data_IF_176546714013
#
_entry.id   IF_176546714013
#
_cell.length_a   1.000
_cell.length_b   1.000
_cell.length_c   1.000
_cell.angle_alpha   90.00
_cell.angle_beta   90.00
_cell.angle_gamma   90.00
#
_symmetry.space_group_name_H-M   'P 1'
#
loop_
_entity.id
_entity.type
_entity.pdbx_description
1 polymer ?
#
# COMPACT_ATOMS: atom_id res chain seq x y z
N UNK A 1 10.58 14.13 13.47
CA UNK A 1 12.42 14.55 13.95
C UNK A 1 13.31 13.52 13.23
N UNK A 2 12.91 12.49 14.31
CA UNK A 2 14.17 11.49 13.90
C UNK A 2 14.44 10.27 12.76
N UNK A 3 13.51 10.76 11.74
CA UNK A 3 13.46 10.07 10.35
C UNK A 3 14.28 11.62 9.35
N UNK A 4 14.35 12.61 10.34
CA UNK A 4 15.10 14.25 9.03
C UNK A 4 16.43 14.36 9.79
N UNK A 5 16.85 13.65 10.58
CA UNK A 5 17.81 13.54 11.00
C UNK A 5 18.46 12.39 10.36
N UNK A 6 18.21 10.84 10.01
CA UNK A 6 18.55 10.30 9.60
C UNK A 6 19.12 10.06 8.01
N UNK A 7 17.87 10.73 7.51
CA UNK A 7 18.23 10.87 6.34
C UNK A 7 19.13 12.40 6.20
N UNK A 8 19.56 13.14 6.40
CA UNK A 8 20.45 14.07 6.76
C UNK A 8 21.73 13.73 6.90
N UNK A 9 21.80 12.84 7.98
CA UNK A 9 23.03 12.44 8.59
C UNK A 9 23.83 10.92 7.14
N UNK A 10 22.68 10.27 6.20
CA UNK A 10 22.91 9.73 4.71
C UNK A 10 23.60 10.56 4.01
N UNK A 11 22.83 11.32 3.76
CA UNK A 11 23.36 12.30 2.48
C UNK A 11 24.45 13.18 2.50
N UNK A 12 24.86 13.44 3.75
CA UNK A 12 25.97 14.15 4.51
C UNK A 12 26.81 13.02 4.23
N UNK A 13 26.99 11.83 4.68
CA UNK A 13 28.02 10.83 4.85
C UNK A 13 28.29 10.42 2.83
N UNK A 14 27.32 10.67 2.40
CA UNK A 14 27.06 10.18 1.01
C UNK A 14 28.41 11.02 0.41
N UNK A 15 28.19 12.56 0.44
CA UNK A 15 28.43 13.67 -0.12
C UNK A 15 30.05 13.90 0.70
N UNK A 16 30.54 13.76 2.15
CA UNK A 16 31.74 13.40 1.97
C UNK A 16 32.39 12.14 1.40
N UNK A 17 31.75 11.20 1.69
CA UNK A 17 32.78 10.38 0.60
C UNK A 17 32.58 10.24 -0.53
N UNK A 18 31.89 11.14 -1.52
CA UNK A 18 32.30 11.43 -3.09
C UNK A 18 33.70 12.01 -2.94
N UNK A 19 33.80 13.68 -1.54
CA UNK A 19 34.85 14.35 -1.74
C UNK A 19 35.94 13.63 -1.34
N UNK A 20 35.97 12.72 -0.45
CA UNK A 20 37.03 11.43 0.21
C UNK A 20 37.50 10.67 -1.41
N UNK A 21 36.27 10.40 -2.45
CA UNK A 21 37.08 9.44 -3.72
C UNK A 21 37.48 10.63 -3.75
N UNK A 22 36.49 12.12 -4.52
CA UNK A 22 37.80 12.67 -5.54
C UNK A 22 39.05 13.10 -4.80
N UNK A 23 39.09 12.49 -4.16
CA UNK A 23 40.44 13.40 -3.02
C UNK A 23 40.82 14.43 -2.67
N UNK A 24 39.49 15.52 -2.58
CA UNK A 24 39.31 16.43 -2.23
C UNK A 24 39.60 17.01 -0.80
N UNK A 25 39.33 15.87 -0.02
CA UNK A 25 39.57 15.61 1.48
C UNK A 25 40.47 14.50 2.40
N UNK A 26 41.12 14.42 3.10
CA UNK A 26 41.96 13.37 3.38
C UNK A 26 41.25 12.31 4.09
N UNK A 27 40.20 12.87 5.21
CA UNK A 27 39.20 11.36 5.47
C UNK A 27 37.98 11.98 5.73
N UNK A 28 36.71 11.22 5.95
CA UNK A 28 35.61 11.60 5.44
C UNK A 28 34.88 11.81 7.14
N UNK A 29 34.89 12.98 7.39
CA UNK A 29 34.12 13.65 8.73
C UNK A 29 33.41 12.48 9.54
N UNK A 30 32.48 11.80 8.61
CA UNK A 30 30.93 10.94 8.62
C UNK A 30 31.64 9.73 9.34
N UNK A 31 33.18 9.33 9.09
CA UNK A 31 33.30 8.01 9.28
C UNK A 31 33.35 7.28 11.05
N UNK A 32 33.62 8.42 12.00
CA UNK A 32 33.29 8.50 13.20
C UNK A 32 31.71 8.49 13.77
N UNK A 33 30.62 9.11 12.91
CA UNK A 33 29.40 9.72 13.54
C UNK A 33 28.24 7.98 13.58
N UNK A 34 28.63 7.50 14.83
CA UNK A 34 27.39 7.03 15.11
C UNK A 34 26.13 7.17 14.70
N UNK A 35 25.38 6.94 13.67
CA UNK A 35 24.26 7.19 13.33
C UNK A 35 23.33 6.08 14.69
N UNK A 36 22.84 7.25 15.42
CA UNK A 36 21.70 6.83 16.76
C UNK A 36 20.57 6.52 16.30
N UNK A 37 19.93 4.79 16.57
CA UNK A 37 19.02 3.99 16.34
C UNK A 37 18.14 4.39 16.66
N UNK A 38 16.93 4.43 15.96
CA UNK A 38 15.37 5.04 16.75
C UNK A 38 15.06 4.55 18.26
N UNK A 39 15.76 3.36 18.64
CA UNK A 39 15.99 2.59 20.06
C UNK A 39 16.14 3.37 20.94
N UNK A 40 17.69 3.57 20.43
CA UNK A 40 19.06 4.78 21.12
C UNK A 40 18.09 6.13 21.69
N UNK A 41 17.83 6.37 20.91
CA UNK A 41 16.99 8.15 20.95
C UNK A 41 16.15 7.97 21.89
N UNK A 42 14.65 7.04 22.02
CA UNK A 42 14.19 6.60 22.75
C UNK A 42 14.20 6.72 24.49
N UNK A 43 15.18 5.85 24.10
CA UNK A 43 15.53 5.87 25.79
C UNK A 43 16.61 6.61 26.00
N UNK A 44 17.45 7.75 25.36
CA UNK A 44 17.83 9.04 26.09
C UNK A 44 16.94 10.26 26.41
N UNK A 45 15.51 10.06 26.30
CA UNK A 45 14.92 10.77 26.43
C UNK A 45 13.94 10.39 27.60
N UNK A 46 14.51 9.19 27.87
CA UNK A 46 13.42 8.89 29.18
C UNK A 46 11.83 7.96 28.79
N UNK A 47 12.07 8.04 28.08
CA UNK A 47 10.91 6.84 27.32
C UNK A 47 11.18 5.57 27.05
N UNK A 48 10.77 5.37 28.36
CA UNK A 48 11.11 3.62 28.26
C UNK A 48 9.75 2.67 27.51
N UNK A 49 8.59 3.58 26.69
CA UNK A 49 8.22 2.65 25.96
C UNK A 49 8.94 2.20 24.51
N UNK A 50 9.15 1.02 24.58
CA UNK A 50 9.40 0.09 23.17
C UNK A 50 8.49 0.74 22.20
N UNK A 51 8.69 1.28 21.25
CA UNK A 51 8.01 1.75 19.96
C UNK A 51 6.79 0.68 19.82
N UNK A 52 5.58 0.81 20.51
CA UNK A 52 4.07 0.31 19.84
C UNK A 52 4.21 0.00 18.50
N UNK A 53 4.14 -1.18 17.74
CA UNK A 53 4.02 -1.36 16.89
C UNK A 53 3.34 -0.62 16.20
N UNK A 54 3.21 0.36 14.89
CA UNK A 54 2.83 1.58 14.57
C UNK A 54 1.64 1.00 14.45
N UNK A 55 0.32 1.43 14.94
CA UNK A 55 -0.66 0.86 14.80
C UNK A 55 -1.35 0.17 13.60
N UNK A 56 -1.20 -0.33 13.05
CA UNK A 56 -1.49 -0.83 11.36
C UNK A 56 -3.21 -0.40 11.49
N UNK A 57 -3.70 0.98 10.64
CA UNK A 57 -5.21 1.23 10.54
C UNK A 57 -5.52 0.25 9.75
N UNK A 58 -6.55 -0.86 9.94
CA UNK A 58 -7.38 -2.08 9.32
C UNK A 58 -8.74 -1.74 9.54
N UNK A 59 -9.32 -1.77 8.84
CA UNK A 59 -10.97 -1.46 8.61
C UNK A 59 -11.67 -3.01 9.63
N UNK A 60 -12.17 -2.60 10.13
CA UNK A 60 -13.12 -3.62 10.67
C UNK A 60 -14.18 -4.38 9.67
N UNK A 61 -14.62 -5.23 9.93
CA UNK A 61 -15.93 -5.65 9.38
C UNK A 61 -17.53 -4.91 9.07
N UNK A 62 -17.57 -4.40 10.16
CA UNK A 62 -18.38 -3.00 10.10
C UNK A 62 -17.91 -2.03 9.45
N UNK A 63 -16.87 -1.71 9.57
CA UNK A 63 -16.69 -0.36 9.12
C UNK A 63 -16.30 -0.58 7.51
N UNK A 64 -16.56 -1.94 7.00
CA UNK A 64 -16.34 -2.52 5.50
C UNK A 64 -17.37 -2.02 5.01
N UNK A 65 -18.75 -2.68 5.89
CA UNK A 65 -20.10 -2.97 5.25
C UNK A 65 -20.52 -1.34 5.40
N UNK A 66 -20.35 -0.71 6.38
CA UNK A 66 -20.80 0.91 6.18
C UNK A 66 -20.10 1.95 4.87
N UNK A 67 -18.59 1.23 4.89
CA UNK A 67 -17.57 1.82 3.87
C UNK A 67 -18.60 1.31 2.45
N UNK A 68 -18.87 0.00 1.91
CA UNK A 68 -19.38 -0.39 0.94
C UNK A 68 -20.74 0.51 0.55
N UNK A 69 -21.57 0.41 1.73
CA UNK A 69 -23.02 1.06 1.49
C UNK A 69 -23.23 2.57 0.58
N UNK A 70 -22.03 3.21 1.53
CA UNK A 70 -22.03 4.52 1.08
C UNK A 70 -20.92 4.58 -0.21
N UNK A 71 -20.30 4.14 -0.46
CA UNK A 71 -19.14 4.40 -1.67
C UNK A 71 -20.25 3.60 -2.38
N UNK A 72 -20.87 2.86 -2.84
CA UNK A 72 -22.21 2.73 -4.18
C UNK A 72 -23.24 3.18 -3.78
N UNK A 73 -23.57 4.13 -3.00
CA UNK A 73 -24.67 4.98 -2.77
C UNK A 73 -25.09 6.33 -3.72
N UNK A 74 -26.28 6.23 -4.82
CA UNK A 74 -27.09 6.04 -5.73
C UNK A 74 -27.90 7.68 -5.74
N UNK A 75 -27.57 8.93 -6.56
CA UNK A 75 -28.55 9.68 -6.42
C UNK A 75 -30.00 9.12 -6.63
N UNK A 76 -30.93 9.91 -6.27
CA UNK A 76 -32.12 9.72 -6.89
C UNK A 76 -32.74 9.36 -8.62
N UNK A 77 -31.53 9.78 -9.17
CA UNK A 77 -31.70 9.50 -11.26
C UNK A 77 -31.18 8.41 -11.48
N UNK A 78 -30.69 7.38 -10.20
CA UNK A 78 -29.71 6.63 -10.90
C UNK A 78 -28.01 6.66 -10.34
N UNK A 79 -27.70 7.67 -10.75
CA UNK A 79 -26.10 7.60 -10.87
C UNK A 79 -25.93 7.72 -9.76
N UNK A 80 -24.75 7.33 -9.79
CA UNK A 80 -23.71 7.33 -8.59
C UNK A 80 -23.23 8.64 -7.94
N UNK A 81 -23.24 8.53 -6.84
CA UNK A 81 -22.48 9.75 -5.80
C UNK A 81 -21.23 9.94 -5.91
N UNK A 82 -20.57 8.61 -6.01
CA UNK A 82 -18.45 8.38 -5.95
C UNK A 82 -18.38 8.05 -7.32
N UNK A 83 -17.68 8.32 -8.40
CA UNK A 83 -17.12 7.37 -9.21
C UNK A 83 -16.08 6.78 -8.81
N UNK A 84 -15.89 5.88 -9.85
CA UNK A 84 -15.09 4.83 -9.45
C UNK A 84 -14.91 4.31 -8.03
N UNK A 85 -15.75 4.29 -7.49
CA UNK A 85 -15.84 3.57 -5.90
C UNK A 85 -15.41 2.14 -6.07
N UNK A 86 -15.27 1.29 -6.91
CA UNK A 86 -15.00 0.16 -6.90
C UNK A 86 -13.50 -0.43 -7.00
N UNK A 87 -12.64 0.79 -7.16
CA UNK A 87 -11.36 1.08 -7.07
C UNK A 87 -10.48 0.64 -5.52
N UNK A 88 -11.80 1.31 -4.37
CA UNK A 88 -11.21 1.00 -3.38
C UNK A 88 -11.40 -0.46 -3.11
N UNK A 89 -12.98 -1.34 -3.08
CA UNK A 89 -13.08 -2.65 -3.35
C UNK A 89 -11.93 -3.49 -4.25
N UNK A 90 -11.54 -2.77 -4.95
CA UNK A 90 -10.42 -3.32 -6.27
C UNK A 90 -8.95 -3.81 -5.04
N UNK A 91 -9.45 -2.62 -4.46
CA UNK A 91 -7.40 -2.55 -3.56
C UNK A 91 -7.75 -3.59 -2.09
N UNK A 92 -8.70 -3.69 -1.60
CA UNK A 92 -9.21 -4.53 -0.49
C UNK A 92 -9.71 -5.95 -0.89
N UNK A 93 -9.00 -6.30 -2.23
CA UNK A 93 -9.40 -7.82 -2.84
C UNK A 93 -7.80 -8.12 -3.54
N UNK A 94 -7.56 -6.99 -3.51
CA UNK A 94 -5.91 -7.19 -4.47
C UNK A 94 -4.70 -6.75 -3.49
N UNK A 95 -4.56 -6.05 -2.39
CA UNK A 95 -3.93 -5.43 -1.77
C UNK A 95 -2.65 -4.48 -2.81
N UNK A 96 -3.45 -3.88 -4.01
CA UNK A 96 -2.37 -3.00 -4.54
C UNK A 96 -1.82 -1.89 -3.94
N UNK A 97 -1.02 -1.44 -3.82
CA UNK A 97 -0.74 -0.05 -3.65
C UNK A 97 -1.48 1.09 -4.80
N UNK A 98 -1.71 2.29 -4.19
CA UNK A 98 -2.56 3.29 -4.56
C UNK A 98 -1.80 3.42 -6.04
N UNK A 99 -0.36 3.63 -5.94
CA UNK A 99 0.38 3.94 -7.30
C UNK A 99 0.07 2.55 -8.25
N UNK A 100 0.37 1.63 -7.97
CA UNK A 100 -0.18 0.70 -8.89
C UNK A 100 -1.40 0.21 -9.18
N UNK A 101 -2.17 0.59 -8.34
CA UNK A 101 -3.80 0.48 -9.06
C UNK A 101 -3.79 1.66 -10.09
N UNK A 102 -3.30 2.64 -10.06
CA UNK A 102 -3.37 4.40 -10.34
C UNK A 102 -2.99 3.83 -12.13
N UNK A 103 -1.68 3.08 -11.51
CA UNK A 103 -0.90 2.47 -12.89
C UNK A 103 -1.33 1.49 -13.94
N UNK A 104 -2.15 0.38 -13.20
CA UNK A 104 -2.85 -0.55 -13.99
C UNK A 104 -3.35 -0.14 -15.31
N UNK A 105 -2.86 -0.76 -15.96
CA UNK A 105 -3.57 -0.57 -17.89
C UNK A 105 -5.00 -2.10 -17.95
N UNK A 106 -5.41 -2.02 -18.62
CA UNK A 106 -6.71 -2.82 -19.16
C UNK A 106 -6.00 -3.69 -19.78
N UNK A 107 -5.19 -3.62 -20.99
CA UNK A 107 -4.31 -4.74 -21.47
C UNK A 107 -3.55 -5.77 -20.19
N UNK A 108 -3.19 -5.31 -19.11
CA UNK A 108 -2.57 -5.88 -18.04
C UNK A 108 -3.34 -7.10 -17.32
N UNK A 109 -4.97 -7.10 -17.45
CA UNK A 109 -5.87 -7.80 -17.09
C UNK A 109 -6.37 -8.93 -17.60
N UNK A 110 -5.91 -10.16 -16.97
CA UNK A 110 -6.11 -11.46 -17.58
C UNK A 110 -7.66 -11.43 -16.81
N UNK A 111 -8.63 -11.73 -17.33
CA UNK A 111 -10.05 -12.19 -16.73
C UNK A 111 -10.34 -13.68 -17.09
N UNK A 112 -9.70 -14.27 -18.29
CA UNK A 112 -9.89 -15.49 -18.37
C UNK A 112 -9.02 -16.42 -17.33
N UNK A 113 -7.91 -16.30 -17.33
CA UNK A 113 -6.84 -16.63 -16.29
C UNK A 113 -7.25 -16.28 -14.63
N UNK A 114 -8.14 -15.03 -14.64
CA UNK A 114 -8.21 -14.38 -13.07
C UNK A 114 -7.42 -14.39 -12.75
N UNK A 115 -5.96 -13.40 -13.39
CA UNK A 115 -5.11 -12.44 -13.21
C UNK A 115 -4.72 -11.32 -13.16
N UNK A 116 -3.84 -10.15 -12.74
CA UNK A 116 -3.61 -9.12 -13.31
C UNK A 116 -2.21 -8.82 -13.08
N UNK A 117 -1.04 -8.47 -14.36
CA UNK A 117 -0.06 -8.19 -13.80
C UNK A 117 0.49 -6.72 -13.68
N UNK A 118 1.53 -6.69 -12.62
CA UNK A 118 1.64 -5.27 -11.88
C UNK A 118 3.15 -4.55 -12.92
N UNK A 119 3.08 -4.07 -13.66
CA UNK A 119 4.30 -3.51 -14.50
C UNK A 119 4.61 -2.05 -13.89
N UNK A 120 4.08 -1.35 -13.55
CA UNK A 120 4.22 0.24 -13.40
C UNK A 120 2.99 0.57 -12.35
N UNK A 121 3.93 2.11 -11.67
CA UNK A 121 3.08 2.75 -10.64
C UNK A 121 2.91 4.21 -11.30
N UNK A 122 1.92 4.79 -10.72
CA UNK A 122 1.95 6.13 -10.63
C UNK A 122 2.11 6.99 -9.65
N UNK A 123 3.04 8.02 -9.74
CA UNK A 123 3.59 8.77 -8.28
C UNK A 123 3.28 10.26 -8.77
N UNK A 124 3.15 10.93 -7.17
CA UNK A 124 3.23 12.36 -7.76
C UNK A 124 4.76 12.85 -7.24
N UNK A 125 5.27 13.71 -7.98
CA UNK A 125 6.87 14.12 -8.02
C UNK A 125 6.58 15.55 -7.90
N UNK A 126 7.45 16.32 -7.12
CA UNK A 126 7.53 17.57 -7.36
C UNK A 126 8.16 18.05 -8.95
N UNK A 127 8.06 18.73 -9.25
CA UNK A 127 8.65 19.62 -10.57
C UNK A 127 9.60 20.38 -10.28
N UNK A 128 10.64 20.19 -10.80
CA UNK A 128 12.11 21.00 -10.67
C UNK A 128 13.01 21.11 -11.70
N UNK A 129 13.47 22.16 -11.81
CA UNK A 129 14.43 22.69 -12.92
C UNK A 129 15.72 22.29 -11.85
N UNK A 130 16.83 21.78 -12.31
CA UNK A 130 17.60 21.37 -11.43
C UNK A 130 17.83 21.20 -10.41
N UNK A 131 17.73 21.52 -9.57
CA UNK A 131 17.31 21.43 -7.77
C UNK A 131 16.19 22.59 -7.08
N UNK A 132 15.80 23.18 -7.77
CA UNK A 132 15.31 24.38 -7.92
C UNK A 132 13.33 23.40 -7.91
N UNK A 133 12.94 23.85 -6.52
CA UNK A 133 11.32 23.65 -7.09
C UNK A 133 10.78 24.55 -8.35
N UNK A 134 10.23 24.35 -9.24
CA UNK A 134 9.56 25.53 -10.48
C UNK A 134 8.12 25.23 -10.33
N UNK A 135 7.30 24.39 -9.26
CA UNK A 135 5.83 24.44 -9.25
C UNK A 135 5.35 23.16 -8.77
N UNK A 136 3.80 22.53 -8.80
CA UNK A 136 3.38 22.05 -7.77
C UNK A 136 3.85 20.36 -8.59
N UNK A 137 3.22 19.70 -8.01
CA UNK A 137 3.03 18.25 -8.35
C UNK A 137 2.85 17.75 -10.07
N UNK A 138 3.93 17.06 -10.46
CA UNK A 138 3.49 16.07 -11.74
C UNK A 138 3.49 14.48 -11.18
N UNK A 139 2.19 14.19 -12.42
CA UNK A 139 2.02 12.82 -12.45
C UNK A 139 3.17 11.97 -13.33
N UNK A 140 3.89 11.30 -12.53
CA UNK A 140 5.07 10.17 -13.39
C UNK A 140 4.83 9.02 -13.40
N UNK A 141 4.42 8.65 -13.95
CA UNK A 141 4.49 6.33 -14.52
C UNK A 141 6.31 6.36 -14.21
N UNK A 142 5.96 5.40 -13.42
CA UNK A 142 7.98 4.74 -12.98
C UNK A 142 7.34 3.38 -13.35
N UNK A 143 8.15 2.69 -14.28
CA UNK A 143 8.29 1.13 -14.06
C UNK A 143 8.82 0.87 -12.43
N UNK A 144 8.25 -0.08 -12.42
CA UNK A 144 8.54 -0.78 -10.70
C UNK A 144 9.85 -1.03 -10.41
N UNK A 145 10.53 0.20 -9.45
CA UNK A 145 12.00 0.03 -9.60
C UNK A 145 13.11 -1.44 -8.91
N UNK A 146 12.42 -2.43 -9.28
CA UNK A 146 12.79 -3.84 -8.82
C UNK A 146 11.89 -4.95 -9.74
N UNK A 147 12.81 -5.86 -9.85
CA UNK A 147 12.12 -7.17 -10.85
C UNK A 147 11.06 -7.90 -9.71
N UNK A 148 11.02 -7.75 -8.41
CA UNK A 148 10.13 -8.08 -7.30
C UNK A 148 9.00 -7.50 -7.69
N UNK A 149 8.96 -6.40 -7.80
CA UNK A 149 7.57 -5.28 -8.37
C UNK A 149 6.73 -5.99 -9.61
N UNK A 150 7.51 -6.72 -10.33
CA UNK A 150 6.70 -6.97 -11.39
C UNK A 150 6.27 -8.47 -11.02
N UNK A 151 4.40 -8.76 -10.99
CA UNK A 151 4.23 -9.69 -10.16
C UNK A 151 2.89 -9.58 -10.55
N UNK A 152 2.52 -10.95 -10.63
CA UNK A 152 0.77 -11.23 -10.80
C UNK A 152 0.49 -11.35 -9.73
N UNK A 153 -1.12 -10.83 -9.85
CA UNK A 153 -1.92 -10.62 -8.61
C UNK A 153 -2.98 -12.00 -8.97
N UNK A 154 -3.21 -12.69 -8.42
CA UNK A 154 -4.89 -13.14 -8.63
C UNK A 154 -5.97 -12.61 -8.16
N UNK A 155 -7.08 -12.78 -9.39
CA UNK A 155 -8.43 -12.26 -8.81
C UNK A 155 -9.70 -13.20 -8.47
N UNK A 156 -10.23 -12.74 -6.90
CA UNK A 156 -11.25 -13.26 -6.59
C UNK A 156 -11.95 -12.67 -7.67
N UNK A 157 -13.62 -13.04 -6.95
CA UNK A 157 -14.75 -13.31 -7.85
C UNK A 157 -15.10 -11.57 -8.08
N UNK A 158 -15.26 -11.28 -6.91
CA UNK A 158 -15.54 -9.68 -6.61
C UNK A 158 -14.25 -8.33 -6.89
N UNK A 159 -12.95 -9.10 -7.10
CA UNK A 159 -11.84 -8.03 -8.12
C UNK A 159 -12.61 -8.17 -9.38
N UNK A 160 -13.04 -9.15 -9.80
CA UNK A 160 -13.27 -9.22 -11.42
C UNK A 160 -14.77 -8.14 -11.66
N UNK A 161 -16.02 -8.64 -10.23
CA UNK A 161 -16.58 -7.43 -10.68
C UNK A 161 -16.70 -5.98 -10.78
N UNK A 162 -15.82 -5.72 -9.69
CA UNK A 162 -15.14 -4.59 -9.47
C UNK A 162 -14.04 -4.06 -10.86
N UNK A 163 -13.87 -4.75 -11.36
CA UNK A 163 -12.98 -4.48 -12.69
C UNK A 163 -14.08 -4.40 -14.22
N UNK A 164 -15.11 -5.02 -13.89
CA UNK A 164 -15.86 -4.71 -15.01
C UNK A 164 -17.12 -3.33 -14.39
N UNK A 165 -17.55 -3.14 -13.28
CA UNK A 165 -18.01 -2.11 -12.97
C UNK A 165 -16.85 -0.60 -13.37
N UNK A 166 -16.01 -0.77 -13.06
CA UNK A 166 -14.96 0.37 -13.40
C UNK A 166 -14.67 0.47 -14.63
N UNK A 167 -14.77 -0.84 -15.56
CA UNK A 167 -14.44 -0.50 -17.20
C UNK A 167 -16.40 -0.12 -17.46
N UNK A 168 -17.42 -0.06 -17.05
CA UNK A 168 -18.60 0.20 -17.50
C UNK A 168 -18.65 1.70 -17.20
N UNK A 169 -18.07 2.72 -15.78
CA UNK A 169 -17.50 3.45 -15.71
C UNK A 169 -16.96 5.00 -16.86
N UNK A 170 -16.12 4.22 -17.06
CA UNK A 170 -14.68 4.72 -17.96
C UNK A 170 -13.88 3.71 -18.49
N UNK A 171 -13.90 3.41 -19.88
CA UNK A 171 -13.39 2.15 -20.60
C UNK A 171 -12.61 3.60 -22.37
N UNK A 172 -11.56 3.66 -22.45
CA UNK A 172 -10.85 4.29 -23.20
C UNK A 172 -9.64 3.36 -24.14
N UNK A 173 -10.00 2.30 -24.12
CA UNK A 173 -9.24 1.04 -24.70
C UNK A 173 -8.40 0.33 -23.72
N UNK A 174 -7.78 -0.85 -24.19
CA UNK A 174 -6.82 -1.58 -23.56
C UNK A 174 -5.11 -0.95 -23.13
N UNK A 175 -4.84 0.18 -23.58
CA UNK A 175 -3.65 0.64 -23.31
C UNK A 175 -4.35 1.53 -22.17
N UNK A 176 -5.34 2.18 -21.86
CA UNK A 176 -5.32 2.97 -20.83
C UNK A 176 -5.87 2.71 -19.58
N UNK A 177 -5.77 3.40 -18.35
CA UNK A 177 -5.56 3.15 -16.82
C UNK A 177 -7.13 2.10 -16.57
N UNK A 178 -7.07 1.80 -16.07
CA UNK A 178 -8.25 1.06 -15.22
C UNK A 178 -8.93 2.14 -14.27
N UNK A 179 -8.37 2.99 -13.97
CA UNK A 179 -8.42 3.91 -12.71
C UNK A 179 -7.98 5.17 -13.35
N UNK A 180 -9.03 6.26 -14.27
CA UNK A 180 -8.74 7.18 -14.70
C UNK A 180 -9.33 8.78 -14.56
N UNK A 181 -8.85 9.38 -15.76
CA UNK A 181 -9.69 10.96 -15.30
C UNK A 181 -10.67 11.23 -16.16
N UNK A 182 -11.62 12.29 -16.77
CA UNK A 182 -12.68 12.35 -17.68
C UNK A 182 -11.93 11.88 -19.16
N UNK A 183 -10.29 12.12 -19.22
CA UNK A 183 -9.58 12.31 -20.43
C UNK A 183 -9.14 11.17 -20.44
N UNK A 184 -9.27 9.98 -19.67
CA UNK A 184 -8.68 8.72 -20.38
C UNK A 184 -7.15 8.76 -19.39
N UNK A 185 -6.90 9.83 -19.18
CA UNK A 185 -5.28 10.09 -18.34
C UNK A 185 -5.33 9.03 -17.02
N UNK A 186 -3.89 9.10 -16.48
CA UNK A 186 -4.08 7.96 -15.16
C UNK A 186 -4.51 9.18 -14.01
N UNK A 187 -5.15 8.83 -13.16
CA UNK A 187 -6.03 9.10 -12.32
C UNK A 187 -5.60 10.19 -11.28
N UNK A 188 -5.46 11.25 -10.45
CA UNK A 188 -4.66 11.59 -9.80
C UNK A 188 -4.51 11.13 -8.49
N UNK A 189 -3.95 10.70 -7.49
CA UNK A 189 -3.59 9.83 -6.71
C UNK A 189 -4.09 10.99 -5.01
N UNK A 190 -4.04 11.90 -5.29
CA UNK A 190 -4.98 13.29 -4.81
C UNK A 190 -6.50 13.74 -4.34
N UNK A 191 -7.11 12.89 -5.72
CA UNK A 191 -8.04 13.09 -6.03
C UNK A 191 -8.92 11.72 -5.33
N UNK A 192 -8.14 10.42 -5.83
CA UNK A 192 -8.56 9.24 -4.83
C UNK A 192 -8.46 9.55 -3.67
N UNK A 193 -7.32 10.05 -3.11
CA UNK A 193 -7.53 9.82 -1.08
C UNK A 193 -9.03 11.39 -1.01
N UNK A 194 -9.14 12.00 -1.29
CA UNK A 194 -9.96 13.27 -1.30
C UNK A 194 -11.28 12.59 -1.25
N UNK A 195 -12.28 11.54 -2.29
CA UNK A 195 -12.79 11.04 -2.57
C UNK A 195 -13.10 9.92 -0.90
N UNK A 196 -12.42 8.89 -1.08
CA UNK A 196 -12.18 8.08 0.31
C UNK A 196 -12.11 8.74 1.38
N UNK A 197 -11.95 10.12 1.85
CA UNK A 197 -12.22 10.49 2.82
C UNK A 197 -13.38 11.24 2.95
N UNK A 198 -13.66 11.83 1.82
CA UNK A 198 -15.28 11.81 1.76
C UNK A 198 -16.35 10.87 2.15
N UNK A 199 -16.24 9.60 1.43
CA UNK A 199 -16.72 7.99 1.90
C UNK A 199 -16.71 8.27 3.22
N UNK A 200 -15.53 8.00 4.42
CA UNK A 200 -15.25 7.45 5.32
C UNK A 200 -16.06 8.39 6.30
N UNK A 201 -15.77 10.07 5.62
CA UNK A 201 -16.77 11.18 6.67
C UNK A 201 -18.52 10.75 6.44
N UNK A 202 -19.21 10.31 5.52
CA UNK A 202 -20.21 10.05 5.65
C UNK A 202 -20.66 8.85 6.05
N UNK A 203 -20.08 7.74 6.05
CA UNK A 203 -20.45 6.39 6.17
C UNK A 203 -19.99 6.91 8.18
N UNK A 204 -19.59 7.95 8.62
CA UNK A 204 -19.43 7.77 10.22
C UNK A 204 -17.99 7.05 10.43
N UNK A 205 -17.23 6.81 9.76
CA UNK A 205 -16.25 5.83 9.80
C UNK A 205 -14.67 6.87 10.48
N UNK A 206 -14.07 6.38 11.06
CA UNK A 206 -12.65 7.23 11.49
C UNK A 206 -11.57 7.67 9.90
N UNK A 207 -11.55 8.38 10.14
CA UNK A 207 -10.03 8.30 8.47
C UNK A 207 -9.25 7.51 8.64
N UNK A 208 -9.28 6.51 7.76
CA UNK A 208 -8.34 5.69 7.75
C UNK A 208 -7.57 6.09 5.88
N UNK A 209 -6.03 6.01 6.11
CA UNK A 209 -5.34 6.11 4.46
C UNK A 209 -5.97 4.80 3.71
N UNK A 210 -5.06 5.89 2.14
CA UNK A 210 -5.13 4.37 1.28
C UNK A 210 -4.95 3.07 1.40
N UNK A 211 -3.61 3.06 2.53
CA UNK A 211 -2.91 1.81 2.54
C UNK A 211 -3.85 1.09 3.25
N UNK A 212 -4.59 1.30 4.62
CA UNK A 212 -5.44 0.60 5.07
C UNK A 212 -6.16 -0.56 4.57
N UNK A 213 -6.74 -0.07 2.64
CA UNK A 213 -7.31 -1.31 2.00
C UNK A 213 -6.07 -2.95 2.11
N UNK A 214 -5.37 -2.32 1.92
CA UNK A 214 -3.83 -3.51 1.82
C UNK A 214 -3.34 -4.01 3.30
N UNK A 215 -3.60 -3.30 3.84
CA UNK A 215 -3.45 -3.53 5.49
C UNK A 215 -4.46 -4.59 5.87
N UNK A 216 -6.12 -4.07 5.66
CA UNK A 216 -7.01 -5.25 5.91
C UNK A 216 -7.03 -6.33 4.80
N UNK A 217 -6.94 -5.98 3.58
CA UNK A 217 -6.20 -6.98 3.01
C UNK A 217 -5.36 -7.96 3.57
N UNK A 218 -4.51 -7.60 3.61
CA UNK A 218 -2.90 -8.52 4.50
C UNK A 218 -3.55 -9.65 5.62
N UNK A 219 -3.89 -8.65 6.23
CA UNK A 219 -4.11 -8.73 8.02
C UNK A 219 -5.48 -10.33 7.50
N UNK A 220 -6.52 -9.75 7.06
CA UNK A 220 -7.69 -10.70 6.39
C UNK A 220 -6.67 -12.33 6.07
N UNK A 221 -6.10 -11.88 5.38
CA UNK A 221 -5.38 -13.55 4.57
C UNK A 221 -4.81 -14.35 5.91
N UNK A 222 -3.78 -13.18 6.44
CA UNK A 222 -2.89 -14.04 7.66
C UNK A 222 -3.59 -14.70 8.30
N UNK A 223 -4.65 -13.75 9.53
CA UNK A 223 -5.71 -14.24 10.55
C UNK A 223 -7.07 -15.03 9.56
N UNK A 224 -7.17 -14.92 9.13
CA UNK A 224 -8.17 -15.78 7.97
C UNK A 224 -9.69 -14.97 7.95
N UNK A 225 -10.04 -15.41 7.05
CA UNK A 225 -11.21 -15.10 6.08
C UNK A 225 -12.16 -15.69 6.31
N UNK A 226 -13.26 -15.82 6.53
CA UNK A 226 -14.84 -16.72 7.02
C UNK A 226 -15.39 -16.86 4.99
N UNK A 227 -15.10 -17.80 4.76
CA UNK A 227 -15.87 -18.22 3.64
C UNK A 227 -17.42 -18.47 3.34
N UNK A 228 -17.96 -18.60 2.54
CA UNK A 228 -19.15 -18.78 2.44
C UNK A 228 -19.99 -19.85 2.78
N UNK A 229 -19.11 -20.86 2.89
CA UNK A 229 -19.07 -22.45 3.76
C UNK A 229 -19.10 -22.25 5.32
N UNK A 230 -18.79 -21.03 5.58
CA UNK A 230 -18.48 -21.08 6.65
C UNK A 230 -16.87 -21.23 7.72
N UNK A 231 -16.09 -22.19 6.35
CA UNK A 231 -14.96 -22.27 7.18
C UNK A 231 -14.30 -21.17 7.12
N UNK A 232 -12.78 -21.28 7.82
CA UNK A 232 -11.77 -19.97 7.73
C UNK A 232 -10.52 -20.64 6.90
N UNK A 233 -10.36 -20.03 6.22
CA UNK A 233 -9.41 -19.70 5.26
C UNK A 233 -8.25 -18.92 5.89
N UNK A 234 -6.75 -19.32 5.59
CA UNK A 234 -5.81 -18.69 5.91
C UNK A 234 -4.32 -18.92 4.89
N UNK A 235 -3.90 -18.33 4.80
CA UNK A 235 -2.78 -17.96 3.70
C UNK A 235 -1.34 -18.28 4.53
N UNK A 236 -0.31 -18.59 3.93
CA UNK A 236 1.13 -18.68 4.63
C UNK A 236 1.43 -16.93 4.42
N UNK A 237 2.66 -16.77 5.16
CA UNK A 237 3.20 -15.17 5.33
C UNK A 237 3.77 -15.52 3.88
N UNK A 238 4.47 -16.19 3.04
CA UNK A 238 5.48 -16.45 2.57
C UNK A 238 4.58 -15.83 1.03
N UNK A 239 3.35 -16.57 0.80
CA UNK A 239 2.25 -16.74 0.25
C UNK A 239 1.71 -14.92 0.26
N UNK A 240 0.98 -14.36 1.05
CA UNK A 240 0.73 -12.97 1.13
C UNK A 240 1.90 -11.86 0.82
N UNK A 241 3.05 -12.54 1.39
CA UNK A 241 4.45 -11.46 0.82
C UNK A 241 4.35 -11.50 -1.14
N UNK A 242 4.65 -12.86 -1.13
CA UNK A 242 4.82 -12.49 -2.57
C UNK A 242 3.34 -11.85 -3.42
N UNK A 243 2.08 -12.19 -3.15
CA UNK A 243 1.18 -11.51 -3.48
C UNK A 243 1.20 -9.64 -4.04
N UNK A 244 1.42 -9.51 -2.31
CA UNK A 244 1.55 -7.85 -2.18
C UNK A 244 3.23 -7.55 -2.32
N UNK A 245 4.21 -8.15 -2.99
CA UNK A 245 5.37 -8.02 -3.41
C UNK A 245 6.30 -7.05 -2.59
N UNK A 246 6.26 -7.86 -1.73
CA UNK A 246 7.42 -7.85 -0.44
C UNK A 246 8.31 -8.04 -0.24
N UNK A 247 9.94 -7.91 -0.97
CA UNK A 247 11.12 -8.34 -1.13
C UNK A 247 11.56 -9.48 0.14
N UNK A 248 11.04 -9.24 1.74
CA UNK A 248 11.13 -10.18 2.26
C UNK A 248 10.02 -10.05 3.47
N UNK A 249 9.76 -11.25 3.73
CA UNK A 249 8.62 -11.86 4.80
C UNK A 249 8.95 -11.11 5.65
N UNK A 250 10.04 -10.71 6.37
CA UNK A 250 9.81 -9.98 7.54
C UNK A 250 9.17 -8.41 7.77
N UNK A 251 8.82 -8.05 6.66
CA UNK A 251 7.87 -6.64 6.19
C UNK A 251 6.22 -7.29 6.74
N UNK A 252 6.18 -8.49 6.34
CA UNK A 252 4.71 -8.89 6.73
C UNK A 252 4.55 -9.63 7.97
N UNK A 253 5.51 -10.03 8.11
CA UNK A 253 5.84 -10.73 9.65
C UNK A 253 5.60 -9.47 11.09
N UNK A 254 6.36 -8.60 10.60
CA UNK A 254 6.29 -7.75 11.53
C UNK A 254 4.87 -7.02 11.71
N UNK A 255 4.11 -6.47 10.63
CA UNK A 255 2.96 -6.04 10.40
C UNK A 255 1.75 -6.37 10.82
N UNK A 256 1.67 -7.64 10.52
CA UNK A 256 0.38 -8.63 10.54
C UNK A 256 0.36 -9.85 11.06
N UNK A 257 1.31 -10.73 11.42
CA UNK A 257 1.65 -11.27 12.69
C UNK A 257 1.57 -10.35 14.08
N UNK A 258 -0.16 -10.97 14.42
CA UNK A 258 -0.35 -10.45 15.93
C UNK A 258 0.87 -11.63 16.46
N UNK A 259 1.34 -11.41 17.62
CA UNK A 259 1.89 -11.93 18.68
C UNK A 259 1.09 -12.57 19.89
N UNK A 260 -0.51 -13.49 19.10
CA UNK A 260 -1.25 -13.90 19.56
C UNK A 260 -0.50 -15.34 20.34
N UNK A 261 0.02 -15.17 21.38
CA UNK A 261 0.57 -16.36 22.80
C UNK A 261 -0.66 -17.69 22.78
N UNK A 262 -2.02 -16.72 22.51
CA UNK A 262 -3.22 -17.95 22.58
C UNK A 262 -3.03 -19.26 21.47
N UNK A 263 -2.74 -18.72 20.64
CA UNK A 263 -2.44 -19.69 19.02
C UNK A 263 -1.09 -20.79 19.37
N UNK A 264 -0.02 -20.48 20.75
CA UNK A 264 0.95 -21.45 21.25
C UNK A 264 0.51 -22.33 22.03
N UNK A 265 -0.78 -22.23 22.44
CA UNK A 265 -1.34 -23.52 23.95
C UNK A 265 -1.86 -24.58 23.18
N UNK A 266 -1.46 -25.45 23.01
CA UNK A 266 -2.07 -27.11 22.88
C UNK A 266 -0.58 -27.35 21.39
N UNK A 267 -0.18 -26.56 20.79
CA UNK A 267 0.84 -26.86 19.23
C UNK A 267 1.35 -27.50 19.83
N UNK A 268 2.07 -28.23 20.78
CA UNK A 268 2.83 -29.12 21.00
C UNK A 268 2.27 -30.20 21.56
N UNK A 269 0.80 -29.87 21.65
CA UNK A 269 0.35 -31.51 22.17
C UNK A 269 0.08 -32.40 21.08
N UNK A 270 1.17 -34.13 21.15
CA UNK A 270 0.69 -35.00 20.57
C UNK A 270 2.84 -35.01 19.91
N UNK A 271 3.61 -34.13 20.13
CA UNK A 271 4.95 -33.90 19.88
C UNK A 271 5.89 -34.47 21.16
N UNK A 272 5.88 -36.01 21.08
CA UNK A 272 6.65 -36.49 22.31
C UNK A 272 7.86 -36.97 21.12
N UNK A 273 9.00 -36.48 22.18
CA UNK A 273 10.70 -36.83 21.69
C UNK A 273 11.11 -37.42 22.53
#
# INVERSE_FOLDING_TARGET
>A
MVLYCCVRTLLLNEYYRNLYVEERIHKNPMDNVEMMKKANFLSAQGKEDLPECETIEVFTDEELEKFKAEAFRTHSTGSRVYQQAGAYILMLNTGLRTGELLGLLNSNIDLENKTMTIRQAVKLVDQRDGTKLIGGKVKKVGKTKTTTSKRVVPLNSTAIEMIHDLRKEFYFGEDSPLVCDANGDYANPTNLRKRLYRIEDAAGIETKGLHAFRHTFATKLINGTKCADGSIKTLNIKAVADILGHTTTEITERYYVKKDTSRLTGITDGFEI
#
